data_IF_445131240092
#
_entry.id   IF_445131240092
#
_cell.length_a   1.000
_cell.length_b   1.000
_cell.length_c   1.000
_cell.angle_alpha   90.00
_cell.angle_beta   90.00
_cell.angle_gamma   90.00
#
_symmetry.space_group_name_H-M   'P 1'
#
loop_
_entity.id
_entity.type
_entity.pdbx_description
1 polymer ?
#
# COMPACT_ATOMS: atom_id res chain seq x y z
N UNK A 1 0.25 -12.79 -2.12
CA UNK A 1 0.00 -11.91 -3.51
C UNK A 1 -1.47 -11.27 -3.01
N UNK A 2 -2.02 -10.47 -2.48
CA UNK A 2 -3.27 -9.81 -2.05
C UNK A 2 -3.85 -10.13 -3.42
N UNK A 3 -4.81 -10.54 -3.84
CA UNK A 3 -6.26 -10.34 -5.03
C UNK A 3 -6.46 -9.30 -5.19
N UNK A 4 -6.64 -8.43 -4.55
CA UNK A 4 -7.11 -6.86 -5.32
C UNK A 4 -6.09 -5.77 -4.69
N UNK A 5 -5.78 -5.34 -6.04
CA UNK A 5 -4.72 -3.90 -6.24
C UNK A 5 -5.11 -2.96 -4.90
N UNK A 6 -4.32 -2.01 -5.11
CA UNK A 6 -4.60 -0.62 -4.64
C UNK A 6 -6.28 -0.05 -5.46
N UNK A 7 -6.12 -0.19 -6.79
CA UNK A 7 -7.56 0.20 -7.65
C UNK A 7 -8.27 -0.16 -7.61
N UNK A 8 -8.29 -1.37 -7.23
CA UNK A 8 -9.68 -2.29 -7.64
C UNK A 8 -10.42 -1.82 -5.76
N UNK A 9 -9.46 -2.04 -4.96
CA UNK A 9 -10.09 -1.53 -3.11
C UNK A 9 -10.70 0.10 -3.24
N UNK A 10 -10.11 0.76 -4.06
CA UNK A 10 -10.52 2.25 -4.35
C UNK A 10 -12.00 2.45 -5.39
N UNK A 11 -11.67 2.06 -5.82
CA UNK A 11 -12.86 1.87 -7.18
C UNK A 11 -14.22 0.83 -6.50
N UNK A 12 -13.99 -0.09 -5.76
CA UNK A 12 -15.23 -0.07 -4.66
C UNK A 12 -15.81 0.23 -3.74
N UNK A 13 -14.63 1.09 -2.97
CA UNK A 13 -15.21 2.28 -1.84
C UNK A 13 -16.09 3.47 -2.81
N UNK A 14 -15.77 4.07 -3.76
CA UNK A 14 -16.16 4.37 -4.66
C UNK A 14 -17.63 4.23 -5.16
N UNK A 15 -17.91 2.72 -5.24
CA UNK A 15 -18.78 2.77 -5.90
C UNK A 15 -20.25 2.92 -4.71
N UNK A 16 -20.07 2.56 -3.48
CA UNK A 16 -20.33 2.63 -2.29
C UNK A 16 -20.41 4.23 -1.85
N UNK A 17 -20.03 4.78 -1.78
CA UNK A 17 -19.57 6.21 -1.49
C UNK A 17 -20.23 7.34 -2.39
N UNK A 18 -20.48 6.73 -4.37
CA UNK A 18 -21.21 7.38 -4.76
C UNK A 18 -22.46 6.94 -4.85
N UNK A 19 -23.00 6.10 -3.87
CA UNK A 19 -24.29 5.92 -3.67
C UNK A 19 -25.63 4.95 -4.53
N UNK A 20 -24.17 4.42 -5.54
CA UNK A 20 -25.04 3.46 -6.38
C UNK A 20 -25.51 2.32 -6.27
N UNK A 21 -24.43 1.03 -5.28
CA UNK A 21 -24.79 0.39 -4.38
C UNK A 21 -24.50 0.00 -3.61
N UNK A 22 -25.62 -1.16 -2.38
CA UNK A 22 -25.50 -1.45 -1.52
C UNK A 22 -24.06 -2.83 -1.17
N UNK A 23 -23.40 -2.65 0.20
CA UNK A 23 -22.49 -3.69 0.96
C UNK A 23 -22.93 -4.92 0.36
N UNK A 24 -24.25 -5.10 0.34
CA UNK A 24 -24.62 -6.79 0.19
C UNK A 24 -23.71 -7.25 -1.58
N UNK A 25 -24.00 -6.31 -2.48
CA UNK A 25 -24.12 -6.11 -3.82
C UNK A 25 -23.29 -5.99 -4.32
N UNK A 26 -22.22 -5.55 -3.89
CA UNK A 26 -20.47 -5.20 -3.82
C UNK A 26 -20.18 -6.37 -3.10
N UNK A 27 -20.82 -6.69 -2.16
CA UNK A 27 -19.75 -8.21 -1.23
C UNK A 27 -19.98 -9.22 -2.54
N UNK A 28 -20.90 -9.95 -3.04
CA UNK A 28 -21.30 -10.62 -3.78
C UNK A 28 -21.09 -10.92 -5.02
N UNK A 29 -20.62 -9.53 -6.15
CA UNK A 29 -19.98 -9.19 -7.02
C UNK A 29 -18.57 -9.48 -7.15
N UNK A 30 -17.95 -9.13 -6.05
CA UNK A 30 -16.59 -9.17 -5.89
C UNK A 30 -15.98 -10.26 -5.13
N UNK A 31 -17.38 -11.13 -4.15
CA UNK A 31 -17.01 -12.28 -3.86
C UNK A 31 -16.30 -11.71 -2.29
N UNK A 32 -16.26 -11.01 -1.82
CA UNK A 32 -15.76 -10.25 -0.73
C UNK A 32 -16.70 -10.16 0.62
N UNK A 33 -16.23 -10.36 1.95
CA UNK A 33 -17.08 -10.28 2.77
C UNK A 33 -17.17 -8.62 2.97
N UNK A 34 -18.44 -8.69 3.81
CA UNK A 34 -19.11 -6.92 3.95
C UNK A 34 -18.13 -6.32 4.66
N UNK A 35 -17.75 -7.09 5.71
CA UNK A 35 -16.92 -6.82 6.79
C UNK A 35 -15.12 -5.77 6.38
N UNK A 36 -15.07 -6.22 5.00
CA UNK A 36 -13.44 -6.26 4.59
C UNK A 36 -13.94 -4.70 3.60
N UNK A 37 -15.17 -5.26 3.24
CA UNK A 37 -15.49 -3.71 2.35
C UNK A 37 -15.62 -2.50 3.20
N UNK A 38 -16.37 -2.75 4.52
CA UNK A 38 -16.55 -2.03 5.67
C UNK A 38 -15.42 -1.29 5.99
N UNK A 39 -14.29 -2.39 6.23
CA UNK A 39 -12.88 -1.86 6.82
C UNK A 39 -12.25 -0.70 5.53
N UNK A 40 -12.26 -0.85 4.41
CA UNK A 40 -11.65 -0.15 3.01
C UNK A 40 -12.50 1.19 3.43
N UNK A 41 -13.91 1.02 3.59
CA UNK A 41 -14.60 2.30 3.49
C UNK A 41 -13.97 3.22 4.61
N UNK A 42 -13.89 2.93 5.52
CA UNK A 42 -13.58 3.21 7.23
C UNK A 42 -12.16 4.05 6.20
N UNK A 43 -11.46 2.84 6.04
CA UNK A 43 -9.82 3.45 5.33
C UNK A 43 -9.92 4.77 4.49
N UNK A 44 -10.14 4.60 3.48
CA UNK A 44 -10.85 5.70 2.64
C UNK A 44 -11.07 6.96 3.08
N UNK A 45 -12.35 6.86 4.06
CA UNK A 45 -12.81 8.54 4.54
C UNK A 45 -12.00 8.64 5.77
N UNK A 46 -10.47 7.87 5.97
CA UNK A 46 -9.79 8.73 7.41
C UNK A 46 -8.62 9.04 6.50
N UNK A 47 -8.22 8.55 5.60
CA UNK A 47 -6.83 8.77 4.51
C UNK A 47 -6.84 8.83 3.25
N UNK A 48 -8.28 8.75 2.75
CA UNK A 48 -9.05 9.01 1.42
C UNK A 48 -8.01 7.81 0.36
N UNK A 49 -7.61 7.79 -0.52
CA UNK A 49 -6.77 7.18 -1.84
C UNK A 49 -5.15 7.02 -1.06
N UNK A 50 -4.69 7.71 -0.18
CA UNK A 50 -3.33 7.06 0.38
C UNK A 50 -3.81 5.90 1.34
N UNK A 51 -4.75 5.06 1.66
CA UNK A 51 -5.10 4.62 2.43
C UNK A 51 -4.66 3.13 1.96
N UNK A 52 -4.85 3.01 0.79
CA UNK A 52 -5.05 2.23 -0.57
C UNK A 52 -3.38 2.07 -1.24
N UNK A 53 -2.61 3.04 -1.46
CA UNK A 53 -1.22 3.46 -1.71
C UNK A 53 -0.35 2.80 -0.54
N UNK A 54 -0.81 3.29 0.61
CA UNK A 54 0.46 2.62 1.65
C UNK A 54 -0.01 1.51 2.30
N UNK A 55 -0.10 0.57 1.66
CA UNK A 55 -0.25 -0.75 1.98
C UNK A 55 1.60 -0.95 2.85
N UNK A 56 1.76 -0.66 3.80
CA UNK A 56 2.90 -1.11 4.72
C UNK A 56 3.81 -0.65 4.14
N UNK A 57 4.70 0.54 4.19
CA UNK A 57 5.83 0.84 3.75
C UNK A 57 5.69 0.43 2.15
N UNK A 58 5.06 1.09 1.54
CA UNK A 58 5.33 1.04 -0.19
C UNK A 58 6.20 1.97 -0.47
N UNK A 59 7.21 1.75 -0.23
CA UNK A 59 8.63 2.64 -0.87
C UNK A 59 8.17 2.73 -2.64
N UNK A 60 7.79 4.30 -2.85
CA UNK A 60 8.35 3.89 -4.82
C UNK A 60 9.60 3.40 -5.28
N UNK A 61 9.60 2.96 -6.59
CA UNK A 61 10.56 2.21 -6.99
C UNK A 61 11.71 3.05 -7.48
N UNK A 62 11.51 4.58 -7.40
CA UNK A 62 12.44 5.79 -7.79
C UNK A 62 13.10 5.68 -5.86
N UNK A 63 12.38 5.46 -5.14
CA UNK A 63 12.43 5.84 -3.60
C UNK A 63 13.52 4.64 -3.47
N UNK A 64 13.22 3.50 -3.95
CA UNK A 64 14.26 2.14 -3.73
C UNK A 64 15.61 2.56 -4.57
N UNK A 65 15.36 2.68 -5.67
CA UNK A 65 16.21 2.86 -6.25
C UNK A 65 17.41 4.03 -5.84
N UNK A 66 16.36 4.84 -5.74
CA UNK A 66 17.71 6.04 -4.77
C UNK A 66 18.33 5.53 -3.82
N UNK A 67 17.97 4.51 -3.20
CA UNK A 67 18.15 4.19 -1.71
C UNK A 67 19.57 3.27 -2.20
N UNK A 68 18.95 2.72 -2.87
CA UNK A 68 20.23 1.43 -3.52
C UNK A 68 21.49 1.98 -4.14
N UNK A 69 21.43 3.04 -5.22
CA UNK A 69 22.27 3.87 -5.46
C UNK A 69 23.39 4.92 -4.33
N UNK A 70 22.55 5.54 -3.51
CA UNK A 70 23.21 5.91 -2.48
C UNK A 70 24.21 4.49 -1.44
N UNK A 71 23.35 3.78 -1.79
CA UNK A 71 24.57 1.99 -0.77
C UNK A 71 25.77 1.70 -1.68
N UNK A 72 25.19 1.76 -2.84
CA UNK A 72 26.25 1.38 -3.91
C UNK A 72 27.61 2.61 -3.49
N UNK A 73 26.84 3.95 -4.19
CA UNK A 73 27.66 5.10 -4.04
C UNK A 73 28.95 5.28 -3.04
N UNK A 74 28.35 5.39 -1.47
CA UNK A 74 29.01 5.44 -0.54
C UNK A 74 29.19 4.42 0.02
N UNK A 75 29.17 3.01 -0.03
CA UNK A 75 29.98 1.59 0.52
C UNK A 75 29.29 1.76 1.62
N UNK A 76 28.22 1.86 2.20
CA UNK A 76 27.39 1.93 3.08
C UNK A 76 26.94 0.54 2.92
N UNK A 77 26.45 -0.30 4.95
CA UNK A 77 26.04 -1.07 4.88
C UNK A 77 24.18 -0.86 5.14
N UNK A 78 23.85 -2.11 4.72
CA UNK A 78 22.34 -2.05 4.87
C UNK A 78 21.73 -1.92 5.93
N UNK A 79 21.84 -1.49 6.97
CA UNK A 79 21.90 -1.14 8.28
C UNK A 79 21.96 0.43 8.50
N UNK A 80 22.99 0.58 8.01
CA UNK A 80 23.96 2.46 8.12
C UNK A 80 22.62 2.88 6.90
N UNK A 81 22.19 2.42 5.64
CA UNK A 81 21.47 3.08 5.06
C UNK A 81 19.94 3.13 5.21
N UNK A 82 19.50 1.85 5.91
CA UNK A 82 18.20 2.07 6.68
C UNK A 82 17.80 2.76 7.53
N UNK A 83 19.25 3.00 8.46
CA UNK A 83 19.20 4.10 9.12
C UNK A 83 19.36 5.56 9.00
N UNK A 84 19.66 5.97 7.81
CA UNK A 84 19.67 7.35 6.87
C UNK A 84 18.64 7.79 6.58
N UNK A 85 17.59 6.51 5.78
CA UNK A 85 16.36 6.75 4.69
C UNK A 85 15.27 6.55 5.70
N UNK A 86 15.45 6.12 7.40
CA UNK A 86 14.20 5.81 7.86
C UNK A 86 13.73 4.82 7.84
N UNK A 87 14.11 3.71 7.39
CA UNK A 87 13.44 2.59 6.69
C UNK A 87 13.42 1.68 8.02
N UNK A 88 12.27 0.91 8.36
CA UNK A 88 12.54 0.45 9.98
C UNK A 88 12.49 -0.97 9.56
N UNK A 89 12.83 -1.44 8.32
CA UNK A 89 13.87 -2.78 8.23
C UNK A 89 14.85 -2.94 7.83
N UNK A 90 16.10 -2.84 7.97
CA UNK A 90 17.35 -3.08 6.69
C UNK A 90 17.43 -4.34 6.10
N UNK A 91 16.17 -5.16 6.29
CA UNK A 91 16.23 -6.31 5.58
C UNK A 91 15.65 -6.13 4.55
N UNK A 92 14.69 -5.36 4.47
CA UNK A 92 14.26 -4.67 3.18
C UNK A 92 14.64 -3.90 2.55
N UNK A 93 15.31 -3.25 2.93
CA UNK A 93 16.56 -2.58 2.02
C UNK A 93 17.75 -3.89 1.04
N UNK A 94 17.95 -4.72 1.91
CA UNK A 94 18.56 -5.94 1.06
C UNK A 94 17.45 -7.20 -0.26
N UNK A 95 16.44 -6.81 0.37
CA UNK A 95 15.37 -7.05 -0.68
C UNK A 95 15.32 -6.44 -1.80
N UNK A 96 15.44 -4.96 -1.83
CA UNK A 96 15.46 -3.83 -2.89
C UNK A 96 16.32 -4.70 -4.31
N UNK A 97 17.36 -5.35 -3.95
CA UNK A 97 18.34 -5.84 -4.80
C UNK A 97 17.86 -7.28 -5.41
#
# INVERSE_FOLDING_TARGET
MSKFKAEDKIQIVLRYLEGNESFEKIAEEVRVSKSIIRGWVRLYEQQGLEAFIKSYTNYSGEFKLNVLNYMNEKGTSSYDTAAIFNISSPGMVRNWR
#
